data_IF_856963031831
#
_entry.id   IF_856963031831
#
_cell.length_a   1.000
_cell.length_b   1.000
_cell.length_c   1.000
_cell.angle_alpha   90.00
_cell.angle_beta   90.00
_cell.angle_gamma   90.00
#
_symmetry.space_group_name_H-M   'P 1'
#
loop_
_entity.id
_entity.type
_entity.pdbx_description
1 polymer ?
#
# COMPACT_ATOMS: atom_id res chain seq x y z
N UNK A 1 -5.88 8.70 -12.18
CA UNK A 1 -7.49 8.71 -12.15
C UNK A 1 -8.34 8.38 -11.31
N UNK A 2 -8.83 7.97 -10.12
CA UNK A 2 -9.25 7.82 -9.63
C UNK A 2 -9.48 9.50 -8.86
N UNK A 3 -8.25 10.20 -8.38
CA UNK A 3 -8.26 11.62 -7.84
C UNK A 3 -8.88 12.45 -8.64
N UNK A 4 -8.78 12.35 -10.30
CA UNK A 4 -9.30 13.11 -11.53
C UNK A 4 -11.11 13.08 -11.30
N UNK A 5 -11.19 11.56 -11.07
CA UNK A 5 -12.95 11.36 -11.36
C UNK A 5 -13.61 11.99 -9.99
N UNK A 6 -13.07 11.58 -8.79
CA UNK A 6 -13.38 12.95 -7.70
C UNK A 6 -13.14 14.18 -7.55
N UNK A 7 -12.17 14.49 -8.29
CA UNK A 7 -12.07 16.04 -8.07
C UNK A 7 -13.23 16.86 -9.33
N UNK A 8 -13.63 15.73 -9.82
CA UNK A 8 -14.72 16.09 -10.79
C UNK A 8 -16.35 15.93 -10.60
N UNK A 9 -16.53 15.04 -9.39
CA UNK A 9 -17.79 15.03 -8.72
C UNK A 9 -17.66 14.05 -9.71
N UNK A 10 -17.54 13.03 -10.34
CA UNK A 10 -18.27 11.91 -11.35
C UNK A 10 -17.55 10.75 -10.16
N UNK A 11 -17.98 10.50 -9.39
CA UNK A 11 -18.54 9.56 -8.10
C UNK A 11 -18.72 7.54 -9.12
N UNK A 12 -19.68 7.45 -10.10
CA UNK A 12 -19.46 6.37 -11.13
C UNK A 12 -17.92 6.50 -11.77
N UNK A 13 -17.45 6.83 -12.44
CA UNK A 13 -16.25 7.14 -13.16
C UNK A 13 -14.93 6.79 -11.47
N UNK A 14 -15.35 7.13 -10.77
CA UNK A 14 -14.22 7.33 -9.44
C UNK A 14 -14.27 5.95 -9.49
N UNK A 15 -15.58 5.24 -9.13
CA UNK A 15 -15.54 3.85 -8.58
C UNK A 15 -14.68 2.69 -9.33
N UNK A 16 -15.21 3.07 -10.81
CA UNK A 16 -14.79 2.43 -11.83
C UNK A 16 -13.07 2.38 -11.81
N UNK A 17 -12.53 3.49 -11.75
CA UNK A 17 -11.60 3.58 -11.93
C UNK A 17 -10.33 2.89 -10.05
N UNK A 18 -11.06 2.62 -9.30
CA UNK A 18 -10.71 2.27 -8.20
C UNK A 18 -10.72 1.10 -7.73
N UNK A 19 -11.91 0.67 -8.55
CA UNK A 19 -11.62 -0.70 -8.63
C UNK A 19 -10.94 -1.76 -9.92
N UNK A 20 -10.08 -0.99 -10.71
CA UNK A 20 -9.03 -1.37 -11.57
C UNK A 20 -7.89 -1.88 -10.56
N UNK A 21 -8.27 -1.09 -9.19
CA UNK A 21 -6.87 -1.34 -8.15
C UNK A 21 -6.97 -2.02 -7.04
N UNK A 22 -7.98 -1.80 -6.44
CA UNK A 22 -8.37 -3.03 -5.45
C UNK A 22 -8.94 -4.52 -5.87
N UNK A 23 -8.89 -5.46 -4.70
CA UNK A 23 -10.00 -6.69 -5.15
C UNK A 23 -11.07 -7.02 -4.75
N UNK A 24 -11.50 -5.68 -4.23
CA UNK A 24 -12.98 -5.45 -3.16
C UNK A 24 -14.18 -4.87 -3.40
N UNK A 25 -15.11 -4.75 -3.32
CA UNK A 25 -16.56 -4.48 -4.07
C UNK A 25 -16.32 -3.13 -4.35
N UNK A 26 -16.24 -2.76 -5.44
CA UNK A 26 -16.62 -0.65 -5.29
C UNK A 26 -17.77 0.12 -5.75
N UNK A 27 -19.02 -1.22 -6.19
CA UNK A 27 -20.11 -0.11 -6.59
C UNK A 27 -21.09 0.23 -5.59
N UNK A 28 -20.96 0.42 -4.63
CA UNK A 28 -21.57 1.14 -3.79
C UNK A 28 -20.52 1.82 -2.84
N UNK A 29 -19.39 2.57 -2.79
CA UNK A 29 -18.50 3.06 -2.12
C UNK A 29 -18.94 4.54 -2.60
N UNK A 30 -18.82 5.40 -0.95
CA UNK A 30 -19.21 6.52 -1.40
C UNK A 30 -17.53 7.44 -1.33
N UNK A 31 -17.92 8.60 -1.23
CA UNK A 31 -16.24 9.76 -2.13
C UNK A 31 -15.35 8.79 -0.73
N UNK A 32 -15.91 8.45 0.90
CA UNK A 32 -14.99 8.56 1.66
C UNK A 32 -14.24 7.02 1.49
N UNK A 33 -15.20 6.15 0.85
CA UNK A 33 -14.65 4.65 0.61
C UNK A 33 -13.94 4.71 -0.31
N UNK A 34 -13.99 5.49 -1.64
CA UNK A 34 -12.96 5.32 -2.55
C UNK A 34 -11.89 5.98 -2.32
N UNK A 35 -11.90 7.58 -1.80
CA UNK A 35 -10.45 8.01 -0.92
C UNK A 35 -9.65 7.29 -0.29
N UNK A 36 -10.17 6.20 0.87
CA UNK A 36 -9.99 5.58 1.54
C UNK A 36 -9.20 4.12 0.86
N UNK A 37 -9.81 3.91 -0.13
CA UNK A 37 -9.04 2.43 -1.07
C UNK A 37 -8.44 2.83 -1.94
N UNK A 38 -8.21 4.26 -2.16
CA UNK A 38 -7.19 4.87 -3.58
C UNK A 38 -5.85 5.25 -2.21
N UNK A 39 -6.32 5.48 -1.57
CA UNK A 39 -4.58 5.94 -0.20
C UNK A 39 -4.45 4.61 0.62
N UNK A 40 -4.94 3.49 0.67
CA UNK A 40 -4.76 2.04 0.81
C UNK A 40 -3.70 1.62 -0.21
N UNK A 41 -4.13 1.62 -1.29
CA UNK A 41 -3.38 1.03 -2.99
C UNK A 41 -2.34 2.20 -2.54
N UNK A 42 -2.32 3.27 -2.88
CA UNK A 42 -1.64 4.20 -3.05
C UNK A 42 0.03 4.21 -1.59
N UNK A 43 -0.05 3.78 -0.54
CA UNK A 43 0.40 3.12 0.59
C UNK A 43 1.23 1.93 -0.02
N UNK A 44 0.74 0.74 0.37
CA UNK A 44 0.54 -0.83 -0.67
C UNK A 44 1.52 -0.45 -1.66
N UNK A 45 1.50 0.05 -2.79
CA UNK A 45 2.06 0.74 -4.21
C UNK A 45 3.24 0.98 -4.03
N UNK A 46 3.34 2.14 -3.02
CA UNK A 46 4.44 2.76 -2.36
C UNK A 46 5.66 1.38 -2.01
N UNK A 47 5.65 0.76 -1.20
CA UNK A 47 6.20 -0.24 -0.72
C UNK A 47 6.74 -1.55 -2.03
N UNK A 48 5.48 -1.58 -2.52
CA UNK A 48 5.70 -3.26 -3.84
C UNK A 48 5.90 -2.81 -4.89
N UNK A 49 5.89 -1.30 -5.19
CA UNK A 49 6.36 -0.92 -6.86
C UNK A 49 7.18 -0.04 -6.25
N UNK A 50 7.81 0.27 -5.54
CA UNK A 50 9.08 1.07 -5.41
C UNK A 50 10.17 0.96 -4.40
N UNK A 51 9.40 0.91 -3.11
CA UNK A 51 11.11 0.81 -2.03
C UNK A 51 11.41 -1.09 -2.16
N UNK A 52 10.62 -1.80 -2.10
CA UNK A 52 11.09 -2.95 -2.72
C UNK A 52 11.70 -3.57 -3.62
N UNK A 53 11.11 -2.83 -5.04
CA UNK A 53 12.18 -3.05 -6.10
C UNK A 53 12.96 -2.57 -5.80
N UNK A 54 13.57 -1.42 -5.58
CA UNK A 54 14.78 -0.56 -4.93
C UNK A 54 15.43 -1.15 -4.44
N UNK A 55 15.04 -1.44 -3.21
CA UNK A 55 15.75 -1.90 -1.74
C UNK A 55 16.92 -3.61 -2.77
N UNK A 56 16.04 -4.40 -3.58
CA UNK A 56 16.91 -5.35 -4.07
C UNK A 56 17.37 -4.96 -5.25
N UNK A 57 17.47 -4.05 -5.91
CA UNK A 57 18.38 -3.63 -6.71
C UNK A 57 19.58 -3.19 -5.94
N UNK A 58 19.41 -2.12 -5.01
CA UNK A 58 20.50 -1.98 -4.12
C UNK A 58 21.54 -3.18 -3.75
N UNK A 59 20.37 -4.36 -3.25
CA UNK A 59 21.20 -5.20 -2.50
C UNK A 59 22.01 -6.34 -3.54
N UNK A 60 21.70 -6.54 -4.58
CA UNK A 60 21.71 -7.49 -5.25
C UNK A 60 21.84 -7.11 -6.61
N UNK A 61 22.12 -6.23 -7.08
CA UNK A 61 21.73 -6.11 -8.47
C UNK A 61 20.42 -5.69 -9.44
N UNK A 62 20.36 -6.30 -10.40
CA UNK A 62 19.47 -7.07 -11.56
C UNK A 62 19.08 -8.39 -11.27
N UNK A 63 19.85 -9.20 -10.87
CA UNK A 63 19.05 -10.48 -10.04
C UNK A 63 18.24 -10.31 -9.22
N UNK A 64 18.41 -9.40 -8.31
CA UNK A 64 17.46 -9.40 -6.87
C UNK A 64 15.93 -8.64 -7.51
N UNK A 65 16.73 -7.27 -8.47
CA UNK A 65 15.37 -7.14 -8.83
C UNK A 65 14.21 -8.14 -9.69
N UNK A 66 14.75 -8.41 -9.95
CA UNK A 66 14.24 -9.75 -11.50
C UNK A 66 13.53 -10.74 -10.08
N UNK A 67 14.49 -11.45 -9.31
CA UNK A 67 13.82 -12.38 -8.68
C UNK A 67 12.48 -11.44 -7.66
N UNK A 68 12.85 -10.22 -7.23
CA UNK A 68 11.91 -9.55 -6.13
C UNK A 68 10.79 -9.36 -7.20
N UNK A 69 10.82 -9.18 -8.65
CA UNK A 69 9.41 -8.86 -9.17
C UNK A 69 8.78 -10.05 -9.83
N UNK A 70 9.51 -11.10 -9.85
CA UNK A 70 8.79 -12.38 -10.23
C UNK A 70 8.33 -12.96 -9.21
N UNK A 71 8.57 -12.90 -7.52
CA UNK A 71 7.79 -13.58 -6.58
C UNK A 71 6.39 -12.60 -6.57
N UNK A 72 6.65 -11.14 -6.34
CA UNK A 72 5.92 -10.34 -6.17
C UNK A 72 4.82 -10.31 -7.22
N UNK A 73 5.04 -10.68 -8.64
CA UNK A 73 4.00 -11.21 -9.91
C UNK A 73 3.29 -12.69 -9.27
N UNK A 74 4.37 -13.65 -8.79
CA UNK A 74 3.50 -15.00 -8.84
C UNK A 74 2.66 -15.00 -7.10
N UNK A 75 3.19 -14.04 -6.33
CA UNK A 75 1.94 -14.16 -5.26
C UNK A 75 0.85 -13.14 -6.15
N UNK A 76 0.51 -11.97 -6.82
CA UNK A 76 -0.85 -11.59 -7.18
C UNK A 76 -1.37 -12.26 -8.20
N UNK A 77 -0.65 -13.57 -8.92
CA UNK A 77 -1.26 -14.04 -10.13
C UNK A 77 -1.92 -15.42 -9.20
N UNK A 78 -1.31 -16.10 -8.37
CA UNK A 78 -1.52 -17.71 -7.60
C UNK A 78 -1.47 -17.90 -6.29
N UNK A 79 -1.78 -16.39 -5.60
CA UNK A 79 -1.44 -16.25 -4.16
C UNK A 79 -2.82 -16.81 -3.53
N UNK A 80 -3.86 -16.69 -4.46
CA UNK A 80 -4.92 -16.66 -3.81
C UNK A 80 -6.02 -18.28 -4.38
N UNK A 81 -4.97 -18.74 -5.11
CA UNK A 81 -5.79 -20.36 -5.82
C UNK A 81 -6.15 -21.28 -5.06
N UNK A 82 -7.35 -21.51 -5.21
CA UNK A 82 -8.60 -22.79 -4.75
C UNK A 82 -7.60 -23.88 -4.94
N UNK A 83 -7.66 -25.48 -4.53
CA UNK A 83 -7.38 -26.67 -4.55
C UNK A 83 -7.16 -27.05 -6.19
N UNK A 84 -6.12 -27.68 -6.77
CA UNK A 84 -4.83 -28.17 -6.21
C UNK A 84 -3.86 -27.38 -5.68
N UNK A 85 -3.71 -25.96 -6.27
CA UNK A 85 -2.92 -25.35 -6.55
C UNK A 85 -2.49 -24.28 -5.29
N UNK A 86 -3.15 -24.56 -4.11
CA UNK A 86 -3.50 -24.07 -3.22
C UNK A 86 -1.67 -23.57 -2.61
N UNK A 87 -1.14 -25.37 -2.37
CA UNK A 87 0.19 -25.44 -1.74
C UNK A 87 1.56 -24.07 -2.62
N UNK A 88 1.06 -23.97 -3.73
CA UNK A 88 2.29 -23.45 -4.28
C UNK A 88 1.72 -21.39 -4.53
N UNK A 89 0.54 -21.90 -4.40
CA UNK A 89 -0.39 -20.29 -3.86
C UNK A 89 0.44 -20.09 -2.61
N UNK A 90 0.30 -20.30 -1.33
CA UNK A 90 0.82 -20.20 -0.01
C UNK A 90 2.04 -19.78 -0.18
N UNK A 91 3.30 -20.97 -0.82
CA UNK A 91 4.32 -20.77 -0.80
C UNK A 91 4.89 -19.44 -1.28
N UNK A 92 4.23 -19.04 -2.63
CA UNK A 92 4.56 -17.31 -3.58
C UNK A 92 4.07 -16.32 -2.20
N UNK A 93 3.33 -16.38 -1.49
CA UNK A 93 2.60 -15.88 -0.52
C UNK A 93 3.55 -15.23 0.44
N UNK A 94 3.90 -16.75 1.29
CA UNK A 94 4.74 -16.72 2.13
C UNK A 94 6.48 -16.27 1.90
N UNK A 95 6.72 -16.23 0.37
CA UNK A 95 7.90 -15.98 0.11
C UNK A 95 7.95 -14.31 -0.35
N UNK A 96 6.76 -14.08 -0.44
CA UNK A 96 6.65 -12.46 -1.18
C UNK A 96 6.33 -11.44 0.49
N UNK A 97 5.84 -11.91 1.40
CA UNK A 97 5.36 -11.51 2.66
C UNK A 97 7.01 -11.32 3.36
N UNK A 98 7.55 -12.75 3.19
CA UNK A 98 9.60 -12.26 3.46
C UNK A 98 10.31 -11.53 3.26
N UNK A 99 10.05 -11.22 1.63
CA UNK A 99 10.75 -10.43 1.08
C UNK A 99 10.43 -9.14 1.08
N UNK A 100 9.27 -8.44 1.71
CA UNK A 100 8.60 -7.62 2.07
C UNK A 100 9.04 -6.84 3.79
N UNK A 101 9.32 -8.16 4.00
CA UNK A 101 9.75 -7.70 6.01
C UNK A 101 10.02 -6.61 6.14
N UNK A 102 11.50 -6.37 5.28
CA UNK A 102 12.10 -4.74 5.64
C UNK A 102 12.06 -3.78 4.31
N UNK A 103 11.65 -4.08 3.60
CA UNK A 103 10.91 -2.86 2.69
C UNK A 103 10.12 -2.58 3.11
N UNK A 104 8.91 -3.05 3.65
CA UNK A 104 7.58 -2.57 4.39
C UNK A 104 7.69 -1.74 5.35
N UNK A 105 8.96 -2.05 6.41
CA UNK A 105 9.30 -1.65 7.25
C UNK A 105 9.98 -0.04 6.99
N UNK A 106 10.83 -0.10 5.78
CA UNK A 106 11.24 0.84 5.48
C UNK A 106 10.46 1.78 4.82
N UNK A 107 9.67 1.43 3.85
CA UNK A 107 8.72 2.22 3.19
C UNK A 107 7.81 3.03 4.59
N UNK A 108 7.16 2.75 5.59
CA UNK A 108 6.70 2.95 6.80
C UNK A 108 7.36 4.68 7.01
N UNK A 109 8.75 3.70 7.62
CA UNK A 109 9.74 4.98 8.01
C UNK A 109 9.82 6.53 6.82
N UNK A 110 9.71 6.09 6.12
CA UNK A 110 9.80 7.45 4.67
C UNK A 110 8.65 7.97 4.50
N UNK A 111 7.61 7.13 4.81
CA UNK A 111 6.24 8.14 4.83
C UNK A 111 6.26 8.57 6.16
N UNK A 112 6.19 8.68 7.24
CA UNK A 112 6.40 9.21 8.28
C UNK A 112 7.75 10.06 8.81
N UNK A 113 8.52 9.95 7.51
CA UNK A 113 9.53 11.23 7.38
C UNK A 113 9.11 11.93 6.36
N UNK A 114 8.73 11.64 5.54
CA UNK A 114 8.10 12.50 3.81
C UNK A 114 6.55 13.44 4.46
N UNK A 115 5.89 12.77 5.62
CA UNK A 115 4.89 13.55 6.16
C UNK A 115 4.89 14.35 7.33
N UNK A 116 6.61 14.20 8.23
CA UNK A 116 6.38 14.95 9.50
C UNK A 116 5.59 14.18 10.56
N UNK A 117 5.50 12.90 10.72
CA UNK A 117 4.32 12.61 11.37
C UNK A 117 3.98 11.49 11.38
N UNK A 118 2.72 10.63 12.30
CA UNK A 118 1.98 9.42 11.82
C UNK A 118 2.97 8.11 12.51
N UNK A 119 4.41 8.54 13.47
CA UNK A 119 4.65 7.48 13.82
C UNK A 119 4.16 6.83 15.29
N UNK A 120 3.01 7.76 16.05
CA UNK A 120 2.31 7.06 17.22
C UNK A 120 1.21 5.89 16.33
N UNK A 121 0.55 6.24 15.36
CA UNK A 121 0.01 5.23 14.85
C UNK A 121 0.75 4.55 13.88
N UNK A 122 1.58 4.51 13.50
CA UNK A 122 2.57 3.54 12.99
C UNK A 122 2.67 2.90 14.19
N UNK A 123 3.01 2.94 15.32
CA UNK A 123 3.61 2.31 16.19
C UNK A 123 2.44 0.99 16.74
N UNK A 124 1.30 1.77 16.86
CA UNK A 124 0.43 1.28 17.39
C UNK A 124 -0.68 0.33 16.51
N UNK A 125 -0.90 0.71 15.54
CA UNK A 125 -1.87 0.22 14.43
C UNK A 125 -1.05 -0.63 13.37
N UNK A 126 0.20 -0.71 13.22
CA UNK A 126 0.72 -1.72 11.74
C UNK A 126 0.82 -2.77 11.93
N UNK A 127 0.20 -3.70 13.06
CA UNK A 127 0.02 -4.86 13.18
C UNK A 127 -1.85 -5.28 13.27
N UNK A 128 -2.56 -4.24 12.90
CA UNK A 128 -3.83 -4.41 12.55
C UNK A 128 -4.46 -4.39 10.84
N UNK A 129 -3.48 -5.31 10.39
CA UNK A 129 -3.61 -5.85 9.22
C UNK A 129 -3.51 -7.61 8.88
N UNK A 130 -4.56 -8.09 7.46
CA UNK A 130 -3.89 -9.08 7.61
C UNK A 130 -2.79 -9.71 7.21
N UNK A 131 -1.80 -8.78 5.88
CA UNK A 131 -0.78 -9.20 6.01
C UNK A 131 0.29 -8.11 7.30
N UNK A 132 1.67 -8.86 7.12
CA UNK A 132 2.09 -8.73 8.37
C UNK A 132 3.01 -7.47 7.81
N UNK A 133 3.18 -6.76 6.25
CA UNK A 133 3.75 -6.15 5.70
C UNK A 133 3.32 -4.94 5.22
N UNK A 134 1.52 -5.47 4.68
CA UNK A 134 0.72 -4.12 4.39
C UNK A 134 0.50 -3.15 5.38
N UNK A 135 0.09 -3.51 6.62
CA UNK A 135 -0.18 -2.80 7.74
C UNK A 135 0.89 -1.40 8.27
N UNK A 136 1.67 -2.14 7.70
CA UNK A 136 3.09 -1.17 7.72
C UNK A 136 3.11 0.32 6.95
N UNK A 137 3.31 0.45 5.68
CA UNK A 137 2.99 1.98 4.95
C UNK A 137 1.22 2.36 5.05
N UNK A 138 0.34 1.87 5.65
CA UNK A 138 -0.80 2.08 5.46
C UNK A 138 -1.21 2.80 6.83
N UNK A 139 -0.63 2.52 7.87
CA UNK A 139 -0.82 2.97 8.94
C UNK A 139 0.55 4.35 9.41
N UNK A 140 1.12 4.35 8.59
CA UNK A 140 2.11 5.37 8.74
C UNK A 140 1.36 6.56 8.02
N UNK A 141 0.93 6.20 6.77
CA UNK A 141 -0.35 7.02 5.79
C UNK A 141 -1.46 7.62 6.54
N UNK A 142 -1.92 6.72 7.37
CA UNK A 142 -3.46 7.03 8.26
C UNK A 142 -2.59 7.72 8.41
N UNK A 143 -1.47 7.95 9.96
CA UNK A 143 -1.05 8.62 10.65
C UNK A 143 -0.30 10.08 9.89
N UNK A 144 -0.07 9.96 9.47
CA UNK A 144 0.26 11.49 8.40
C UNK A 144 -0.89 12.25 8.40
N UNK A 145 -1.77 11.35 7.19
CA UNK A 145 -3.12 12.20 6.67
C UNK A 145 -3.40 12.66 7.75
N UNK A 146 -3.75 12.31 9.41
CA UNK A 146 -4.77 12.25 9.94
C UNK A 146 -6.28 11.49 10.16
N UNK A 147 -6.16 10.59 8.91
CA UNK A 147 -7.66 9.70 8.78
C UNK A 147 -7.39 8.32 9.22
N UNK A 148 -8.89 7.87 8.86
CA UNK A 148 -9.28 6.01 9.16
C UNK A 148 -8.96 5.48 8.06
N UNK A 149 -8.05 4.34 7.90
CA UNK A 149 -8.30 3.54 7.13
C UNK A 149 -8.30 1.96 7.62
N UNK A 150 -8.23 1.24 6.69
CA UNK A 150 -8.78 -0.43 6.98
C UNK A 150 -10.54 -0.40 7.24
N UNK A 151 -10.85 -0.84 8.36
CA UNK A 151 -12.59 -1.03 8.52
C UNK A 151 -13.11 -2.27 7.41
N UNK A 152 -14.54 -1.84 7.93
CA UNK A 152 -15.53 -3.22 7.38
C UNK A 152 -15.20 -2.83 5.35
N UNK A 153 -15.12 -3.78 4.72
CA UNK A 153 -14.81 -3.98 2.82
C UNK A 153 -15.84 -5.31 2.70
N UNK A 154 -16.50 -5.11 1.98
CA UNK A 154 -17.28 -6.06 1.17
C UNK A 154 -16.21 -6.66 -0.06
N UNK A 155 -16.41 -8.28 -0.54
CA UNK A 155 -16.04 -9.08 -1.35
C UNK A 155 -16.76 -10.07 -1.99
N UNK A 156 -17.39 -10.18 -3.10
CA UNK A 156 -18.24 -10.57 -3.90
C UNK A 156 -19.72 -10.67 -3.06
N UNK A 157 -20.12 -9.76 -2.31
CA UNK A 157 -21.10 -9.18 -1.59
C UNK A 157 -21.02 -9.95 -0.34
N UNK A 158 -19.81 -10.40 0.01
CA UNK A 158 -20.18 -10.69 1.62
C UNK A 158 -19.22 -9.50 2.38
N UNK A 159 -19.59 -8.89 3.58
CA UNK A 159 -18.98 -7.79 4.78
C UNK A 159 -18.01 -8.59 5.29
N UNK A 160 -16.98 -8.21 5.10
CA UNK A 160 -15.30 -8.49 6.26
C UNK A 160 -15.19 -7.57 7.55
N UNK A 161 -15.38 -7.39 8.35
CA UNK A 161 -14.75 -6.85 9.52
C UNK A 161 -13.61 -6.60 9.71
N UNK A 162 -12.91 -5.74 9.39
CA UNK A 162 -11.27 -5.50 9.19
C UNK A 162 -11.41 -4.18 10.41
N UNK A 163 -9.62 -4.65 10.89
CA UNK A 163 -9.95 -3.39 11.87
C UNK A 163 -9.75 -2.14 11.43
N UNK A 164 -9.81 -1.04 11.83
CA UNK A 164 -9.66 0.36 11.70
C UNK A 164 -8.09 0.43 11.86
N UNK A 165 -7.07 1.43 10.94
CA UNK A 165 -6.13 1.96 11.49
C UNK A 165 -6.34 3.05 11.21
N UNK A 166 -5.43 3.92 12.55
CA UNK A 166 -5.44 5.61 12.93
C UNK A 166 -6.63 5.97 13.47
N UNK A 167 -6.77 7.36 13.88
CA UNK A 167 -7.85 7.89 14.90
C UNK A 167 -8.76 8.93 13.96
N UNK A 168 -8.36 9.25 12.86
CA UNK A 168 -8.57 10.36 12.18
C UNK A 168 -10.19 10.48 11.49
N UNK A 169 -10.68 11.32 10.94
CA UNK A 169 -11.83 11.48 10.25
C UNK A 169 -12.03 10.36 9.12
N UNK A 170 -12.90 10.22 8.40
CA UNK A 170 -13.07 9.27 7.22
C UNK A 170 -11.87 10.43 6.16
N UNK A 171 -11.12 9.80 5.61
CA UNK A 171 -10.37 10.06 3.97
C UNK A 171 -11.64 10.93 3.04
N UNK A 172 -11.01 12.17 2.41
CA UNK A 172 -12.02 13.41 1.48
C UNK A 172 -10.83 13.26 0.30
N UNK A 173 -11.23 14.14 -0.88
CA UNK A 173 -10.29 14.88 -2.03
C UNK A 173 -9.32 15.36 -1.33
N UNK A 174 -9.48 15.98 -0.19
CA UNK A 174 -8.07 16.79 -0.20
C UNK A 174 -6.86 16.13 0.43
N UNK A 175 -7.43 14.75 1.56
CA UNK A 175 -6.58 13.73 2.41
C UNK A 175 -6.00 13.36 1.23
N UNK A 176 -6.88 12.60 -0.27
CA UNK A 176 -6.05 12.29 -1.25
C UNK A 176 -4.87 13.12 -1.76
N UNK A 177 -5.28 14.00 -1.63
CA UNK A 177 -4.44 15.11 -2.91
C UNK A 177 -2.84 15.15 -1.72
N UNK A 178 -3.46 15.00 -0.38
CA UNK A 178 -2.29 14.90 0.66
C UNK A 178 -1.42 14.10 0.31
N UNK A 179 -2.07 12.72 0.48
CA UNK A 179 -0.99 11.54 0.02
C UNK A 179 -0.34 10.94 -0.75
N UNK A 180 -0.99 11.69 -2.08
CA UNK A 180 0.14 11.79 -3.33
C UNK A 180 1.45 12.84 -3.27
N UNK A 181 1.11 13.90 -2.42
CA UNK A 181 2.59 14.76 -2.05
C UNK A 181 3.36 14.19 -0.78
N UNK A 182 3.04 13.43 0.39
CA UNK A 182 3.69 12.28 0.62
C UNK A 182 4.32 11.35 0.11
N UNK A 183 3.58 10.99 -0.46
CA UNK A 183 4.19 9.41 -1.66
C UNK A 183 5.18 10.08 -2.21
N UNK A 184 5.50 11.49 -3.29
CA UNK A 184 6.24 11.97 -4.02
C UNK A 184 7.32 11.87 -3.31
N UNK A 185 7.23 13.35 -2.12
CA UNK A 185 8.06 13.17 -1.03
C UNK A 185 9.03 12.10 -0.67
N UNK A 186 8.37 11.08 -0.02
CA UNK A 186 8.69 9.63 0.22
C UNK A 186 9.78 9.26 -0.91
N UNK A 187 8.91 9.08 -1.68
CA UNK A 187 10.01 8.48 -3.30
C UNK A 187 11.84 9.17 -3.36
N UNK A 188 11.26 10.72 -3.19
CA UNK A 188 12.54 11.84 -3.28
C UNK A 188 13.16 11.59 -2.18
N UNK A 189 12.90 11.30 -1.09
CA UNK A 189 13.47 10.68 0.02
C UNK A 189 14.53 9.32 0.00
N UNK A 190 13.76 8.63 -0.84
CA UNK A 190 14.54 6.97 -1.21
C UNK A 190 15.25 7.19 -2.21
N UNK A 191 15.13 7.95 -3.17
CA UNK A 191 16.51 8.22 -4.46
C UNK A 191 17.47 9.08 -4.15
N UNK A 192 17.53 9.84 -2.96
CA UNK A 192 18.63 10.37 -1.97
C UNK A 192 19.29 9.90 -1.37
N UNK A 193 18.47 8.44 -0.79
CA UNK A 193 19.61 7.61 -0.11
C UNK A 193 20.08 6.35 -0.99
N UNK A 194 19.11 6.27 -2.13
CA UNK A 194 19.91 4.83 -3.35
C UNK A 194 21.26 5.91 -4.08
N UNK A 195 20.92 7.28 -4.21
CA UNK A 195 22.04 7.54 -4.70
C UNK A 195 23.19 7.86 -4.30
N UNK A 196 22.69 8.35 -2.64
CA UNK A 196 23.84 8.17 -1.26
C UNK A 196 24.56 7.07 -1.48
N UNK A 197 24.28 5.68 -1.78
CA UNK A 197 24.57 4.26 -1.45
C UNK A 197 25.37 3.97 -2.62
N UNK A 198 25.14 4.03 -4.02
CA UNK A 198 25.60 4.03 -4.89
C UNK A 198 27.02 4.75 -5.44
N UNK A 199 26.98 6.10 -4.57
CA UNK A 199 28.22 6.65 -4.66
C UNK A 199 28.90 6.69 -3.91
N UNK A 200 29.17 5.73 -2.94
CA UNK A 200 29.84 4.93 -1.84
C UNK A 200 30.06 3.51 -1.83
N UNK A 201 29.72 3.06 -2.56
CA UNK A 201 29.97 1.44 -2.82
C UNK A 201 30.71 1.35 -4.70
#
# INVERSE_FOLDING_TARGET
PVLRALAAGDLPAARLAVGRIVGRDTADLDEAGIARAAIESLAESFCDGVVAPLFWLLLLGLPGLWAYKAVNTADSLIGHIEPPYRDFGWAAARLDDLLNLLPARLSALLLCLAGRGGWRILRRDHARHASPNAGWPEAAMAGVLRVRLGGPVSYEGQWHAKPWIGDGGAPDLAAMRRAAKVYLRACGLLWIIALGAAWLG
#
